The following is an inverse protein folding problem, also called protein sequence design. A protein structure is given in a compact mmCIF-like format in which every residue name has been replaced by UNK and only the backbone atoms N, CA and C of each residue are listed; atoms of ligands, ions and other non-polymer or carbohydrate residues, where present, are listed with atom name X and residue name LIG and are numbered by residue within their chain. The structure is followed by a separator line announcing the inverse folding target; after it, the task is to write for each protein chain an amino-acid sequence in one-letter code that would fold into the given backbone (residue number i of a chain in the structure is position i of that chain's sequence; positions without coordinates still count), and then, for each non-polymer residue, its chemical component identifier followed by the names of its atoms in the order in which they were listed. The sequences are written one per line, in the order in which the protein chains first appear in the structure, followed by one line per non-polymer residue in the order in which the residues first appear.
data_IF_664375047009
#
_entry.id   IF_664375047009
#
_cell.length_a   1.000
_cell.length_b   1.000
_cell.length_c   1.000
_cell.angle_alpha   90.00
_cell.angle_beta   90.00
_cell.angle_gamma   90.00
#
_symmetry.space_group_name_H-M   'P 1'
#
loop_
_entity.id
_entity.type
_entity.pdbx_description
1 polymer ?
#
# COMPACT_ATOMS: atom_id res chain seq x y z
N UNK A 1 -7.18 10.66 2.75
CA UNK A 1 -7.17 9.89 1.49
C UNK A 1 -7.11 8.62 2.32
N UNK A 2 -7.91 7.27 2.04
CA UNK A 2 -7.98 6.27 2.66
C UNK A 2 -6.87 5.07 1.83
N UNK A 3 -5.46 4.87 2.45
CA UNK A 3 -4.60 3.65 1.37
C UNK A 3 -5.17 2.47 1.97
N UNK A 4 -5.27 1.08 1.31
CA UNK A 4 -5.01 0.25 1.92
C UNK A 4 -3.87 -0.86 1.26
N UNK A 5 -3.00 -1.20 2.09
CA UNK A 5 -1.73 -1.79 1.58
C UNK A 5 -1.81 -3.76 1.88
N UNK A 6 -1.95 -4.19 1.27
CA UNK A 6 -2.12 -5.59 1.13
C UNK A 6 -0.82 -6.78 1.14
N UNK A 7 -0.53 -6.74 2.13
CA UNK A 7 0.53 -7.90 2.45
C UNK A 7 1.65 -6.51 3.15
N UNK A 8 1.76 -7.28 4.49
CA UNK A 8 2.33 -6.65 5.71
C UNK A 8 3.76 -6.02 6.04
N UNK A 9 4.33 -6.75 5.24
CA UNK A 9 5.79 -7.66 5.02
C UNK A 9 6.69 -6.16 5.19
N UNK A 10 7.88 -6.00 4.93
CA UNK A 10 9.15 -5.02 5.10
C UNK A 10 8.39 -4.11 4.09
N UNK A 11 8.14 -4.38 3.20
CA UNK A 11 7.91 -3.01 2.09
C UNK A 11 6.32 -2.77 2.38
N UNK A 12 5.37 -3.50 2.65
CA UNK A 12 4.08 -2.62 2.99
C UNK A 12 3.91 -2.16 4.14
N UNK A 13 4.65 -2.83 5.41
CA UNK A 13 4.59 -1.56 6.51
C UNK A 13 5.48 -0.70 6.37
N UNK A 14 6.52 -0.57 5.29
CA UNK A 14 7.33 0.45 4.86
C UNK A 14 6.36 1.82 4.31
N UNK A 15 5.42 0.81 3.58
CA UNK A 15 4.38 1.89 2.82
C UNK A 15 3.59 2.25 3.53
N UNK A 16 3.18 1.85 4.20
CA UNK A 16 1.98 2.10 5.14
C UNK A 16 2.25 3.05 6.21
N UNK A 17 3.61 3.13 6.74
CA UNK A 17 3.98 4.19 7.53
C UNK A 17 4.58 5.56 6.85
N UNK A 18 5.09 5.63 5.62
CA UNK A 18 5.22 6.57 5.02
C UNK A 18 3.65 7.34 4.80
N UNK A 19 2.94 6.52 4.25
CA UNK A 19 1.23 7.31 4.11
C UNK A 19 0.64 7.72 5.57
N UNK A 20 0.80 6.96 6.37
CA UNK A 20 0.29 7.80 7.76
C UNK A 20 1.29 8.47 8.32
N UNK A 21 2.28 9.26 8.09
CA UNK A 21 3.28 9.78 8.71
C UNK A 21 2.54 11.06 7.54
N UNK A 22 2.11 10.73 6.44
CA UNK A 22 1.82 12.33 5.79
C UNK A 22 0.18 12.77 6.29
N UNK A 23 0.03 12.12 7.07
CA UNK A 23 -1.54 12.13 7.77
C UNK A 23 -2.73 11.63 6.72
N UNK A 24 -2.23 10.46 5.97
CA UNK A 24 -3.30 9.61 4.92
C UNK A 24 -3.48 8.45 6.28
N UNK A 25 -4.96 8.08 6.10
CA UNK A 25 -5.37 6.85 6.85
C UNK A 25 -4.80 5.76 6.00
N UNK A 26 -4.04 4.62 6.81
CA UNK A 26 -3.26 3.60 6.01
C UNK A 26 -3.85 2.45 6.37
N UNK A 27 -4.68 1.59 6.39
CA UNK A 27 -5.32 0.38 6.14
C UNK A 27 -4.38 -0.76 5.57
N UNK A 28 -3.45 -1.40 6.35
CA UNK A 28 -2.90 -2.37 6.69
C UNK A 28 -2.95 -3.56 7.05
N UNK A 29 -2.68 -4.37 5.69
CA UNK A 29 -3.52 -6.16 5.95
C UNK A 29 -2.48 -7.35 5.59
N UNK A 30 -3.03 -8.25 5.83
CA UNK A 30 -1.82 -9.56 6.44
C UNK A 30 -2.76 -10.77 5.71
N UNK A 31 -2.12 -11.89 5.80
CA UNK A 31 -3.14 -13.11 5.69
C UNK A 31 -3.81 -12.97 6.74
N UNK A 32 -4.15 -12.51 7.96
CA UNK A 32 -5.44 -12.05 9.10
C UNK A 32 -5.29 -10.81 9.71
N UNK A 33 -6.09 -10.86 10.15
CA UNK A 33 -6.03 -9.18 11.21
C UNK A 33 -5.17 -9.38 12.30
N UNK A 34 -4.62 -10.50 12.93
CA UNK A 34 -3.65 -10.85 13.91
C UNK A 34 -2.36 -11.24 13.47
N UNK A 35 -2.41 -11.31 12.22
CA UNK A 35 -0.82 -11.28 11.20
C UNK A 35 -0.40 -9.72 11.07
N UNK A 36 -1.35 -9.20 10.90
CA UNK A 36 -1.17 -7.35 10.45
C UNK A 36 -1.21 -7.14 11.96
N UNK A 37 -1.70 -7.31 12.92
CA UNK A 37 -1.36 -6.78 13.88
C UNK A 37 0.01 -6.90 14.56
N UNK A 38 0.15 -8.35 14.22
CA UNK A 38 1.97 -8.32 15.06
C UNK A 38 2.84 -7.33 13.81
N UNK A 39 2.38 -7.77 12.77
CA UNK A 39 3.70 -6.39 11.66
C UNK A 39 3.23 -4.76 12.48
N UNK A 40 2.34 -4.44 12.51
CA UNK A 40 1.96 -2.98 13.68
C UNK A 40 2.66 -2.79 14.49
N UNK A 41 2.60 -3.94 15.57
CA UNK A 41 3.40 -3.91 16.31
C UNK A 41 5.05 -3.75 16.40
N UNK A 42 5.93 -4.61 15.60
CA UNK A 42 6.75 -4.80 15.08
C UNK A 42 7.36 -3.15 14.69
N UNK A 43 6.02 -2.70 13.84
CA UNK A 43 6.66 -1.70 13.23
C UNK A 43 6.98 -0.18 14.78
N UNK A 44 5.36 -0.22 15.66
CA UNK A 44 5.76 0.48 16.80
C UNK A 44 6.88 0.39 17.23
N UNK A 45 7.28 -1.06 17.63
CA UNK A 45 8.84 -1.34 18.53
C UNK A 45 10.23 -1.02 17.91
N UNK A 46 9.76 -0.50 16.45
CA UNK A 46 11.05 0.42 15.27
C UNK A 46 11.19 1.27 15.28
N UNK A 47 9.49 1.75 16.05
CA UNK A 47 9.59 3.40 15.59
C UNK A 47 9.88 3.84 17.33
N UNK A 48 9.76 3.11 18.65
CA UNK A 48 10.23 3.61 19.74
C UNK A 48 11.55 3.88 19.75
N UNK A 49 12.28 2.79 18.76
CA UNK A 49 14.09 3.06 18.58
C UNK A 49 14.64 4.07 18.35
N UNK A 50 13.51 4.68 17.44
CA UNK A 50 13.89 6.04 16.53
C UNK A 50 13.58 6.91 17.55
N UNK A 51 12.40 6.82 18.38
CA UNK A 51 12.62 8.13 19.41
C UNK A 51 13.64 7.91 20.51
N UNK A 52 13.97 6.76 21.18
CA UNK A 52 14.89 6.89 22.13
C UNK A 52 16.39 7.57 21.71
N UNK A 53 16.02 6.86 20.58
CA UNK A 53 17.84 7.76 20.03
C UNK A 53 17.59 8.86 19.23
N UNK A 54 16.82 9.59 19.84
CA UNK A 54 16.18 11.22 19.46
C UNK A 54 16.07 11.13 18.05
N UNK A 55 15.47 10.67 17.12
CA UNK A 55 15.90 10.76 15.20
C UNK A 55 13.99 11.00 15.36
N UNK A 56 13.07 10.78 16.13
CA UNK A 56 11.75 10.85 16.23
C UNK A 56 11.09 11.25 17.10
N UNK A 57 10.43 12.38 17.49
CA UNK A 57 9.18 12.54 18.64
C UNK A 57 8.22 11.88 18.94
N UNK A 58 7.85 11.49 20.42
CA UNK A 58 7.02 10.81 20.49
C UNK A 58 5.80 10.78 20.01
N UNK A 59 5.26 12.61 19.82
CA UNK A 59 4.09 12.52 19.21
C UNK A 59 4.29 12.28 17.32
N UNK A 60 5.27 12.11 16.45
CA UNK A 60 5.39 11.79 15.43
C UNK A 60 5.44 10.67 15.38
N UNK A 61 5.98 9.73 16.22
CA UNK A 61 5.96 8.20 16.52
C UNK A 61 3.87 7.60 16.47
N UNK A 62 3.36 8.30 17.53
CA UNK A 62 1.92 8.13 17.74
C UNK A 62 0.87 8.54 16.74
N UNK A 63 1.09 9.54 16.10
CA UNK A 63 0.30 10.50 14.80
C UNK A 63 0.58 9.36 13.64
N UNK A 64 1.58 8.71 13.38
CA UNK A 64 2.01 7.49 12.62
C UNK A 64 0.81 6.28 12.87
N UNK A 65 1.12 5.82 14.56
CA UNK A 65 0.52 4.21 14.34
C UNK A 65 -1.25 4.73 14.70
N UNK A 66 -1.41 5.74 15.13
CA UNK A 66 -2.93 6.22 14.87
C UNK A 66 -3.31 6.43 13.83
N UNK A 67 -2.91 6.28 12.73
CA UNK A 67 -3.18 6.93 11.67
C UNK A 67 -3.39 5.21 10.67
N UNK A 68 -2.87 4.14 11.29
CA UNK A 68 -2.32 2.98 10.61
C UNK A 68 -3.29 2.28 11.20
N UNK A 69 -4.02 1.51 10.14
CA UNK A 69 -5.36 0.84 10.97
C UNK A 69 -5.23 -0.47 10.39
N UNK A 70 -5.49 -1.93 11.66
CA UNK A 70 -5.58 -3.40 11.44
C UNK A 70 -7.24 -3.41 11.36
N UNK A 71 -7.63 -3.82 10.15
CA UNK A 71 -9.27 -4.36 9.86
C UNK A 71 -9.48 -5.48 8.89
N UNK A 72 -10.35 -6.02 8.85
CA UNK A 72 -10.49 -6.96 7.95
C UNK A 72 -10.88 -6.71 6.56
N UNK A 73 -10.20 -7.37 5.41
CA UNK A 73 -10.20 -7.40 3.98
C UNK A 73 -11.64 -6.07 3.54
N UNK A 74 -12.38 -6.63 3.91
CA UNK A 74 -13.54 -5.68 3.40
C UNK A 74 -13.53 -4.03 3.68
N UNK A 75 -12.65 -4.11 4.91
CA UNK A 75 -12.93 -1.92 5.11
C UNK A 75 -11.88 -1.54 4.22
N UNK A 76 -11.20 -2.54 2.69
CA UNK A 76 -10.92 -1.40 1.99
C UNK A 76 -11.73 -0.87 0.52
N UNK A 77 -12.99 -1.40 1.38
CA UNK A 77 -13.89 -1.30 -0.12
C UNK A 77 -14.32 0.25 -0.46
N UNK A 78 -13.89 1.02 0.62
CA UNK A 78 -14.26 2.25 0.49
C UNK A 78 -12.68 3.16 0.31
N UNK A 79 -12.03 2.34 -0.20
CA UNK A 79 -10.27 2.86 -0.04
C UNK A 79 -10.04 3.75 -1.46
N UNK A 80 -9.31 4.51 -1.53
CA UNK A 80 -9.16 5.47 -2.32
C UNK A 80 -8.25 5.23 -3.55
N UNK A 81 -7.21 4.09 -2.79
CA UNK A 81 -5.78 3.49 -3.44
C UNK A 81 -5.49 2.23 -2.42
N UNK A 82 -5.26 1.37 -3.38
CA UNK A 82 -5.06 0.34 -2.83
C UNK A 82 -3.54 -0.16 -3.80
N UNK A 83 -2.51 -0.64 -2.35
CA UNK A 83 -0.94 -1.15 -3.00
C UNK A 83 -0.83 -2.40 -2.71
N UNK A 84 -1.13 -3.14 -3.86
CA UNK A 84 -0.81 -4.61 -3.42
C UNK A 84 0.97 -4.92 -3.52
N UNK A 85 1.55 -5.74 -1.68
CA UNK A 85 2.99 -6.08 -1.47
C UNK A 85 3.15 -7.50 -1.32
N UNK A 86 1.80 -8.29 -1.38
CA UNK A 86 2.09 -9.82 -1.39
C UNK A 86 3.07 -10.34 -1.89
N UNK A 87 2.85 -11.81 -1.91
CA UNK A 87 4.54 -12.67 -2.04
C UNK A 87 4.41 -12.02 -4.04
N UNK A 88 5.61 -12.22 -4.45
CA UNK A 88 6.39 -11.87 -5.88
C UNK A 88 6.04 -13.38 -6.89
N UNK A 89 4.37 -13.32 -6.70
CA UNK A 89 4.27 -14.59 -7.65
C UNK A 89 2.66 -13.89 -8.48
N UNK A 90 2.82 -13.95 -9.56
CA UNK A 90 1.55 -13.88 -10.60
C UNK A 90 0.24 -14.35 -10.17
N UNK A 91 0.10 -15.28 -9.87
CA UNK A 91 -1.58 -15.77 -9.52
C UNK A 91 -1.76 -15.41 -8.30
N UNK A 92 -0.88 -15.43 -6.91
CA UNK A 92 -0.93 -14.31 -6.24
C UNK A 92 -2.25 -13.33 -6.10
N UNK A 93 -1.18 -12.59 -6.47
CA UNK A 93 -1.06 -11.15 -7.18
C UNK A 93 -3.13 -10.79 -7.44
N UNK A 94 -3.11 -11.40 -8.91
CA UNK A 94 -4.05 -11.38 -9.59
C UNK A 94 -5.28 -12.05 -8.70
N UNK A 95 -5.30 -12.85 -7.74
CA UNK A 95 -6.24 -13.61 -7.11
C UNK A 95 -6.77 -12.82 -5.90
N UNK A 96 -5.84 -11.59 -5.13
CA UNK A 96 -6.28 -10.69 -4.73
C UNK A 96 -7.03 -9.34 -5.28
N UNK A 97 -6.13 -9.17 -6.38
CA UNK A 97 -6.85 -8.20 -7.17
C UNK A 97 -8.01 -8.16 -7.73
N UNK A 98 -8.49 -9.64 -8.02
CA UNK A 98 -9.95 -9.94 -8.79
C UNK A 98 -10.76 -9.76 -7.83
N UNK A 99 -10.60 -10.46 -6.35
CA UNK A 99 -11.37 -10.47 -4.96
C UNK A 99 -11.18 -8.77 -4.70
N UNK A 100 -10.30 -7.42 -4.80
CA UNK A 100 -10.69 -6.57 -4.34
C UNK A 100 -11.10 -5.56 -5.85
N UNK A 101 -11.26 -6.25 -6.71
CA UNK A 101 -11.84 -5.08 -7.95
C UNK A 101 -13.57 -5.43 -7.96
N UNK A 102 -14.15 -6.80 -7.46
CA UNK A 102 -15.08 -6.70 -7.03
C UNK A 102 -15.78 -6.02 -5.59
N UNK A 103 -15.30 -6.22 -4.94
CA UNK A 103 -15.66 -5.16 -3.83
C UNK A 103 -15.08 -3.89 -3.33
N UNK A 104 -14.15 -3.28 -3.95
CA UNK A 104 -13.89 -1.70 -4.14
C UNK A 104 -14.75 -0.30 -5.46
N UNK A 105 -15.29 0.30 -4.81
CA UNK A 105 -15.74 1.74 -5.77
C UNK A 105 -15.04 1.61 -6.50
N UNK A 106 -15.61 2.01 -8.06
CA UNK A 106 -15.29 2.29 -9.40
C UNK A 106 -14.24 3.19 -9.25
N UNK A 107 -14.08 4.13 -8.63
CA UNK A 107 -13.01 5.54 -7.91
C UNK A 107 -11.63 5.01 -8.01
N UNK A 108 -11.51 3.91 -6.90
CA UNK A 108 -10.35 3.69 -6.52
C UNK A 108 -9.27 3.10 -7.67
N UNK A 109 -7.63 3.59 -7.15
CA UNK A 109 -6.66 3.11 -7.85
C UNK A 109 -6.45 2.12 -7.57
N UNK A 110 -5.57 1.08 -8.13
CA UNK A 110 -5.45 0.30 -8.28
C UNK A 110 -3.79 0.03 -8.61
N UNK A 111 -2.81 -0.05 -7.56
CA UNK A 111 -1.45 -0.54 -7.43
C UNK A 111 -0.79 -1.51 -7.54
N UNK A 112 0.34 -2.04 -7.58
CA UNK A 112 1.35 -2.96 -7.53
C UNK A 112 2.67 -2.57 -7.24
N UNK A 113 3.26 -3.49 -5.89
CA UNK A 113 4.56 -2.98 -6.08
C UNK A 113 5.92 -4.22 -6.58
N UNK A 114 5.10 -4.91 -7.64
CA UNK A 114 6.33 -5.51 -8.31
C UNK A 114 7.48 -5.20 -8.63
N UNK A 115 8.52 -5.21 -8.71
CA UNK A 115 9.26 -5.42 -9.31
C UNK A 115 9.68 -5.87 -10.58
N UNK A 116 9.32 -6.55 -10.86
CA UNK A 116 9.70 -7.43 -12.19
C UNK A 116 8.54 -8.03 -13.19
N UNK A 117 7.11 -8.26 -12.47
CA UNK A 117 6.08 -8.88 -13.15
C UNK A 117 5.45 -8.14 -14.10
N UNK A 118 4.82 -8.70 -15.01
CA UNK A 118 3.92 -7.79 -15.73
C UNK A 118 2.78 -6.95 -15.53
N UNK A 119 2.49 -6.07 -15.28
CA UNK A 119 1.27 -4.84 -14.66
C UNK A 119 0.21 -4.97 -15.38
N UNK A 120 1.12 -5.07 -16.83
CA UNK A 120 -0.35 -5.39 -18.11
C UNK A 120 -0.95 -6.74 -17.60
N UNK A 121 -0.23 -7.70 -17.27
CA UNK A 121 -1.22 -9.12 -17.06
C UNK A 121 -1.93 -9.02 -15.97
N UNK A 122 -1.13 -8.48 -14.84
CA UNK A 122 -2.13 -8.20 -13.63
C UNK A 122 -3.79 -7.48 -13.84
N UNK A 123 -3.79 -6.70 -14.71
CA UNK A 123 -4.73 -5.74 -14.86
C UNK A 123 -5.72 -6.58 -15.80
N UNK A 124 -5.26 -7.40 -16.52
CA UNK A 124 -6.63 -7.81 -17.66
C UNK A 124 -7.57 -8.48 -17.09
N UNK A 125 -8.19 -8.41 -17.28
CA UNK A 125 -9.84 -8.33 -17.08
C UNK A 125 -10.66 -8.12 -15.82
N UNK A 126 -9.66 -6.82 -15.18
CA UNK A 126 -10.20 -6.36 -14.35
C UNK A 126 -10.77 -4.89 -14.67
N UNK A 127 -12.17 -4.72 -13.62
CA UNK A 127 -12.98 -3.24 -14.16
C UNK A 127 -11.68 -2.41 -13.84
N UNK A 128 -10.92 -2.45 -12.76
CA UNK A 128 -9.99 -1.40 -12.34
C UNK A 128 -8.51 -1.35 -13.05
N UNK A 129 -8.22 -0.27 -13.41
CA UNK A 129 -6.96 0.20 -14.16
C UNK A 129 -5.40 -0.59 -13.20
N UNK A 130 -4.72 -0.97 -13.00
CA UNK A 130 -3.85 -1.52 -12.53
C UNK A 130 -2.61 -0.62 -12.97
N UNK A 131 -1.82 0.06 -11.93
CA UNK A 131 -0.34 0.87 -12.00
C UNK A 131 0.59 -0.09 -11.23
N UNK A 132 2.03 -0.14 -11.56
CA UNK A 132 2.75 -0.28 -10.92
C UNK A 132 3.69 0.79 -9.97
N UNK A 133 3.46 0.87 -9.31
CA UNK A 133 3.72 1.28 -7.61
C UNK A 133 4.84 0.86 -7.21
N UNK A 134 6.40 0.71 -7.79
CA UNK A 134 7.63 0.21 -7.10
C UNK A 134 8.44 1.10 -6.27
N UNK A 135 8.47 1.10 -4.96
CA UNK A 135 9.28 1.64 -3.71
C UNK A 135 10.01 0.80 -3.74
N UNK A 136 11.00 1.43 -3.21
CA UNK A 136 12.36 0.96 -3.17
C UNK A 136 12.78 0.70 -1.18
N UNK A 137 13.69 0.15 -1.03
CA UNK A 137 13.81 -0.40 0.47
C UNK A 137 15.05 0.15 1.03
N UNK A 138 14.73 0.98 2.23
CA UNK A 138 13.96 1.25 3.22
C UNK A 138 13.01 2.49 2.47
N UNK A 139 11.41 1.79 2.63
CA UNK A 139 10.75 3.06 1.81
C UNK A 139 10.92 4.18 2.74
N UNK A 140 10.83 4.55 4.07
CA UNK A 140 10.93 5.52 4.81
C UNK A 140 11.89 6.16 4.40
N UNK A 141 13.07 6.00 4.22
CA UNK A 141 14.51 6.52 3.77
C UNK A 141 14.60 6.96 2.14
N UNK A 142 14.30 5.77 1.08
CA UNK A 142 13.90 6.49 -0.03
C UNK A 142 13.15 7.27 -0.62
N UNK A 143 13.24 8.42 -1.27
CA UNK A 143 12.61 9.28 -1.95
C UNK A 143 12.27 9.02 -3.41
N UNK A 144 12.26 7.59 -3.86
CA UNK A 144 12.29 7.40 -5.20
C UNK A 144 11.15 6.18 -5.23
N UNK A 145 9.45 7.33 -6.25
CA UNK A 145 8.89 5.75 -6.55
C UNK A 145 8.33 5.91 -7.91
N UNK A 146 8.83 4.35 -8.76
CA UNK A 146 8.69 4.12 -10.09
C UNK A 146 7.24 3.74 -10.50
N UNK A 147 6.49 4.87 -10.99
CA UNK A 147 5.26 4.66 -11.16
C UNK A 147 5.47 3.85 -13.29
N UNK A 148 4.68 3.24 -12.87
CA UNK A 148 4.53 2.19 -14.44
C UNK A 148 2.97 2.11 -14.72
N UNK A 149 2.76 2.32 -15.81
CA UNK A 149 1.70 2.13 -16.66
C UNK A 149 1.52 1.01 -17.02
N UNK A 150 -0.02 0.06 -16.92
CA UNK A 150 -0.21 -0.91 -17.65
C UNK A 150 -0.72 -0.70 -19.05
N UNK A 151 -0.72 -1.38 -20.01
CA UNK A 151 -1.01 -1.30 -21.26
C UNK A 151 -2.37 -0.91 -21.49
N UNK A 152 -3.39 -1.10 -20.70
CA UNK A 152 -5.33 -1.21 -20.50
C UNK A 152 -5.45 0.22 -19.49
N UNK A 153 -4.43 1.23 -19.44
CA UNK A 153 -5.10 2.11 -18.91
C UNK A 153 -5.48 3.30 -19.98
N UNK A 154 -6.58 3.86 -19.66
CA UNK A 154 -7.08 4.87 -20.44
C UNK A 154 -6.59 6.21 -20.32
N UNK A 155 -6.03 6.83 -21.39
CA UNK A 155 -5.14 8.09 -20.81
C UNK A 155 -6.38 9.37 -20.37
N UNK A 156 -7.61 9.02 -19.79
CA UNK A 156 -8.20 10.19 -19.18
C UNK A 156 -7.50 9.93 -18.00
N UNK A 157 -6.95 9.05 -16.98
CA UNK A 157 -6.48 8.79 -15.77
C UNK A 157 -4.78 9.40 -15.08
N UNK A 158 -4.15 9.76 -16.57
CA UNK A 158 -2.96 10.22 -16.81
C UNK A 158 -2.71 11.41 -16.28
N UNK A 159 -3.48 12.38 -16.49
CA UNK A 159 -3.03 13.67 -15.43
C UNK A 159 -2.85 14.23 -13.95
N UNK A 160 -3.50 13.40 -13.13
CA UNK A 160 -3.81 13.48 -11.90
C UNK A 160 -2.50 13.32 -11.09
N UNK A 161 -2.03 12.45 -11.66
CA UNK A 161 -0.50 11.57 -10.58
C UNK A 161 0.67 12.45 -11.45
N UNK A 162 0.61 13.50 -11.61
CA UNK A 162 2.10 14.49 -12.22
C UNK A 162 1.92 15.65 -11.55
N UNK A 163 1.27 15.62 -10.23
CA UNK A 163 1.77 16.41 -9.21
C UNK A 163 2.73 16.40 -8.19
N UNK A 164 4.09 17.42 -8.25
CA UNK A 164 5.03 17.32 -7.54
C UNK A 164 4.63 16.99 -5.88
#
# INVERSE_FOLDING_TARGET
MKVAVFGAGTMGSGIAQVFAAKGHTALMYASSVASAQRHKDKLAASLQKRVEKGKMTEEAKDAILNNILVEEKSAAADADLIIECVKEEMGTKRELLCELDEMCKDTTVFATNTSSLSVTEMGLGLKHAVIGMHFFNPVPSMKLVEVIRGANRSEEHTSELQSP
#
